data_IF_777221841432
#
_entry.id   IF_777221841432
#
_cell.length_a   1.000
_cell.length_b   1.000
_cell.length_c   1.000
_cell.angle_alpha   90.00
_cell.angle_beta   90.00
_cell.angle_gamma   90.00
#
_symmetry.space_group_name_H-M   'P 1'
#
loop_
_entity.id
_entity.type
_entity.pdbx_description
1 polymer ?
#
# COMPACT_ATOMS: atom_id res chain seq x y z
N UNK A 1 -46.39 -4.19 -53.51
CA UNK A 1 -46.72 -4.30 -52.19
C UNK A 1 -45.97 -5.17 -51.68
N UNK A 2 -44.98 -5.38 -50.82
CA UNK A 2 -43.91 -5.61 -49.55
C UNK A 2 -42.99 -4.56 -48.88
N UNK A 3 -43.68 -3.41 -47.80
CA UNK A 3 -42.38 -2.79 -47.04
C UNK A 3 -41.86 -4.07 -45.92
N UNK A 4 -40.32 -3.94 -46.50
CA UNK A 4 -39.46 -4.87 -45.01
C UNK A 4 -39.42 -3.17 -44.49
N UNK A 5 -39.51 -2.87 -43.16
CA UNK A 5 -39.60 -2.43 -41.94
C UNK A 5 -38.60 -3.06 -41.36
N UNK A 6 -37.20 -2.10 -41.03
CA UNK A 6 -36.14 -2.75 -40.14
C UNK A 6 -36.27 -2.01 -38.57
N UNK A 7 -36.09 -2.91 -38.00
CA UNK A 7 -36.41 -2.93 -36.30
C UNK A 7 -34.89 -2.84 -36.00
N UNK A 8 -34.25 -1.37 -35.59
CA UNK A 8 -32.55 -1.45 -35.20
C UNK A 8 -33.20 -1.29 -33.81
N UNK A 9 -32.97 -2.39 -33.03
CA UNK A 9 -32.32 -2.73 -31.49
C UNK A 9 -31.40 -1.79 -31.20
N UNK A 10 -31.57 -0.46 -30.65
CA UNK A 10 -30.22 -0.07 -29.87
C UNK A 10 -30.26 -0.64 -28.20
N UNK A 11 -29.45 -1.84 -28.31
CA UNK A 11 -29.08 -2.01 -27.01
C UNK A 11 -28.16 -0.89 -26.07
N UNK A 12 -28.74 0.01 -25.14
CA UNK A 12 -28.41 0.88 -24.47
C UNK A 12 -26.80 -0.04 -23.52
N UNK A 13 -25.94 0.13 -23.61
CA UNK A 13 -24.69 -1.07 -23.16
C UNK A 13 -24.59 0.68 -21.45
N UNK A 14 -25.16 0.39 -20.63
CA UNK A 14 -24.94 1.22 -19.51
C UNK A 14 -24.19 0.64 -18.75
N UNK A 15 -22.56 1.55 -19.30
CA UNK A 15 -21.28 1.26 -18.52
C UNK A 15 -21.36 1.95 -17.37
N UNK A 16 -21.30 1.15 -16.06
CA UNK A 16 -21.32 1.64 -15.20
C UNK A 16 -20.29 1.90 -14.73
N UNK A 17 -19.85 3.55 -14.55
CA UNK A 17 -18.53 4.01 -14.56
C UNK A 17 -18.39 4.15 -12.85
N UNK A 18 -18.31 2.82 -12.17
CA UNK A 18 -17.91 2.89 -11.27
C UNK A 18 -17.16 3.81 -10.65
N UNK A 19 -17.25 4.75 -10.21
CA UNK A 19 -16.40 6.03 -9.65
C UNK A 19 -15.92 5.61 -8.43
N UNK A 20 -14.77 6.11 -8.36
CA UNK A 20 -13.83 5.62 -7.28
C UNK A 20 -14.34 6.54 -5.98
N UNK A 21 -15.49 6.20 -5.07
CA UNK A 21 -16.12 6.45 -4.14
C UNK A 21 -15.91 5.20 -2.99
N UNK A 22 -15.52 6.01 -2.00
CA UNK A 22 -15.41 4.96 -0.60
C UNK A 22 -16.65 4.39 -0.43
N UNK A 23 -16.65 2.54 -0.49
CA UNK A 23 -17.98 2.42 -0.18
C UNK A 23 -18.06 1.68 1.54
N UNK A 24 -18.95 2.70 1.76
CA UNK A 24 -19.85 2.09 3.26
C UNK A 24 -20.63 1.18 3.28
N UNK A 25 -20.73 0.27 4.45
CA UNK A 25 -21.53 -0.67 4.57
C UNK A 25 -20.90 -1.73 5.85
N UNK A 26 -22.05 -3.07 6.42
CA UNK A 26 -21.30 -3.79 6.92
C UNK A 26 -21.34 -5.24 6.27
N UNK A 27 -20.03 -5.82 6.83
CA UNK A 27 -19.54 -6.68 6.20
C UNK A 27 -19.08 -7.81 7.23
N UNK A 28 -19.04 -8.97 6.62
CA UNK A 28 -18.97 -10.00 7.39
C UNK A 28 -17.68 -10.17 7.09
N UNK A 29 -16.73 -10.63 8.04
CA UNK A 29 -14.95 -10.27 8.60
C UNK A 29 -14.44 -12.16 8.85
N UNK A 30 -13.87 -12.50 7.25
CA UNK A 30 -13.06 -13.93 7.27
C UNK A 30 -11.39 -13.58 7.86
N UNK A 31 -11.40 -14.59 8.75
CA UNK A 31 -9.72 -14.73 8.97
C UNK A 31 -9.51 -14.05 10.37
N UNK A 32 -10.36 -13.15 10.60
CA UNK A 32 -10.05 -12.28 11.93
C UNK A 32 -9.97 -12.89 12.75
N UNK A 33 -8.48 -13.26 13.77
CA UNK A 33 -8.54 -13.67 15.24
C UNK A 33 -8.05 -12.30 15.77
N UNK A 34 -8.22 -12.72 17.11
CA UNK A 34 -7.63 -11.19 17.79
C UNK A 34 -6.21 -11.08 17.78
N UNK A 35 -5.96 -9.76 17.08
CA UNK A 35 -4.16 -9.18 16.55
C UNK A 35 -4.36 -8.10 17.88
N UNK A 36 -3.49 -8.73 18.59
CA UNK A 36 -3.22 -7.65 19.50
C UNK A 36 -2.45 -6.25 18.99
N UNK A 37 -1.41 -6.85 18.03
CA UNK A 37 -0.79 -5.62 17.22
C UNK A 37 -1.92 -4.43 16.22
N UNK A 38 -2.65 -5.22 15.95
CA UNK A 38 -3.77 -4.36 14.90
C UNK A 38 -5.35 -4.36 15.19
N UNK A 39 -5.39 -4.31 16.66
CA UNK A 39 -7.06 -4.30 17.28
C UNK A 39 -7.98 -3.87 16.21
N UNK A 40 -8.72 -3.92 15.16
CA UNK A 40 -10.66 -3.52 14.78
C UNK A 40 -11.54 -3.66 15.71
N UNK A 41 -12.29 -2.85 15.59
CA UNK A 41 -13.39 -2.23 16.49
C UNK A 41 -13.94 -3.61 15.01
N UNK A 42 -14.96 -4.32 15.69
CA UNK A 42 -15.90 -5.37 15.28
C UNK A 42 -17.07 -5.74 16.11
N UNK A 43 -18.25 -6.34 15.26
CA UNK A 43 -19.48 -6.59 16.22
C UNK A 43 -19.33 -7.82 15.94
N UNK A 44 -19.48 -8.66 16.82
CA UNK A 44 -19.89 -10.28 16.91
C UNK A 44 -21.17 -10.75 17.28
N UNK A 45 -21.48 -11.63 16.14
CA UNK A 45 -22.72 -12.05 15.93
C UNK A 45 -23.06 -13.29 17.27
N UNK A 46 -24.13 -13.17 18.69
CA UNK A 46 -23.99 -14.18 19.24
C UNK A 46 -24.59 -15.29 19.73
N UNK A 47 -24.96 -15.86 18.27
CA UNK A 47 -25.73 -17.15 17.74
C UNK A 47 -24.52 -18.03 16.98
N UNK A 48 -24.21 -17.37 16.02
CA UNK A 48 -22.90 -17.39 14.90
C UNK A 48 -21.20 -17.32 15.02
N UNK A 49 -21.35 -16.76 16.05
CA UNK A 49 -19.81 -16.35 16.27
C UNK A 49 -19.68 -15.54 14.70
N UNK A 50 -19.70 -15.13 14.14
CA UNK A 50 -19.44 -14.13 13.15
C UNK A 50 -19.12 -13.05 13.49
N UNK A 51 -18.02 -12.64 12.59
CA UNK A 51 -17.47 -11.07 13.06
C UNK A 51 -18.17 -9.83 12.27
N UNK A 52 -18.14 -9.14 12.40
CA UNK A 52 -18.62 -8.05 11.23
C UNK A 52 -17.94 -6.62 11.50
N UNK A 53 -17.44 -5.77 10.61
CA UNK A 53 -17.00 -4.75 10.50
C UNK A 53 -18.19 -3.72 9.89
N UNK A 54 -18.42 -2.82 10.37
CA UNK A 54 -19.30 -1.49 10.09
C UNK A 54 -18.32 -0.30 9.33
N UNK A 55 -17.99 0.23 8.25
CA UNK A 55 -17.93 0.95 7.70
C UNK A 55 -18.33 2.62 7.73
N UNK A 56 -19.93 2.17 8.35
CA UNK A 56 -20.62 3.59 8.58
C UNK A 56 -20.37 4.32 9.40
N UNK A 57 -19.72 3.65 10.49
CA UNK A 57 -19.39 4.21 11.65
C UNK A 57 -18.29 5.43 11.82
N UNK A 58 -18.76 6.69 12.27
CA UNK A 58 -17.89 8.02 12.19
C UNK A 58 -16.50 7.65 12.84
N UNK A 59 -15.60 7.86 11.77
CA UNK A 59 -13.88 7.46 12.14
C UNK A 59 -13.01 5.97 12.19
N UNK A 60 -14.44 5.34 11.60
CA UNK A 60 -14.01 3.84 10.78
C UNK A 60 -13.59 3.63 9.38
N UNK A 61 -12.12 3.47 9.38
CA UNK A 61 -11.37 3.40 7.78
C UNK A 61 -12.53 2.42 7.20
N UNK A 62 -12.91 2.97 5.85
CA UNK A 62 -13.78 3.23 4.62
C UNK A 62 -13.03 2.16 3.76
N UNK A 63 -13.74 1.50 3.06
CA UNK A 63 -13.23 1.06 1.50
C UNK A 63 -13.06 1.64 0.41
N UNK A 64 -11.70 1.41 -0.09
CA UNK A 64 -11.67 2.06 -1.07
C UNK A 64 -10.71 1.15 -2.11
N UNK A 65 -11.74 1.42 -3.73
CA UNK A 65 -10.63 0.80 -4.73
C UNK A 65 -9.02 0.36 -4.96
N UNK A 66 -8.72 -0.92 -4.95
CA UNK A 66 -7.23 -0.82 -5.70
C UNK A 66 -6.65 -1.90 -5.33
N UNK A 67 -5.93 -2.46 -4.76
CA UNK A 67 -5.24 -3.76 -4.94
C UNK A 67 -3.97 -4.02 -4.13
N UNK A 68 -3.62 -5.36 -3.60
CA UNK A 68 -2.73 -5.46 -3.02
C UNK A 68 -2.07 -6.51 -3.75
N UNK A 69 -0.53 -6.23 -3.67
CA UNK A 69 0.34 -7.37 -3.92
C UNK A 69 1.11 -7.72 -3.23
N UNK A 70 0.72 -9.16 -2.61
CA UNK A 70 1.13 -10.20 -2.09
C UNK A 70 2.87 -10.45 -1.92
N UNK A 71 3.11 -11.12 -0.68
CA UNK A 71 4.84 -11.25 -1.05
C UNK A 71 5.27 -11.97 -2.29
N UNK A 72 4.38 -13.07 -2.50
CA UNK A 72 4.44 -13.58 -3.70
C UNK A 72 4.55 -13.48 -5.08
N UNK A 73 3.72 -12.38 -5.15
CA UNK A 73 3.85 -11.67 -6.38
C UNK A 73 2.28 -11.32 -7.00
N UNK A 74 1.63 -11.94 -6.35
CA UNK A 74 -0.17 -12.45 -6.89
C UNK A 74 -0.60 -10.94 -6.52
N UNK A 75 -1.55 -10.60 -7.35
CA UNK A 75 -2.20 -9.09 -7.82
C UNK A 75 -3.66 -9.50 -7.18
N UNK A 76 -3.96 -8.91 -6.03
CA UNK A 76 -5.54 -9.75 -6.06
C UNK A 76 -6.19 -7.60 -6.11
N UNK A 77 -7.16 -7.79 -6.80
CA UNK A 77 -7.99 -6.17 -6.81
C UNK A 77 -9.22 -6.45 -5.98
N UNK A 78 -9.64 -5.20 -5.82
CA UNK A 78 -10.24 -5.11 -4.65
C UNK A 78 -10.30 -3.75 -4.40
N UNK A 79 -11.90 -4.21 -3.02
CA UNK A 79 -11.91 -2.45 -1.94
C UNK A 79 -11.17 -2.49 -0.52
N UNK A 80 -10.46 -1.79 -0.22
CA UNK A 80 -9.01 -2.19 0.80
C UNK A 80 -9.58 -0.97 1.86
N UNK A 81 -9.56 -1.24 3.28
CA UNK A 81 -9.45 -0.86 4.44
C UNK A 81 -8.44 -0.32 5.05
N UNK A 82 -7.96 0.66 5.01
CA UNK A 82 -6.30 0.28 6.39
C UNK A 82 -6.95 0.93 6.91
N UNK A 83 -5.68 0.41 8.70
CA UNK A 83 -6.04 0.37 10.01
C UNK A 83 -4.40 1.01 9.70
N UNK A 84 -4.45 2.07 11.20
CA UNK A 84 -3.27 2.53 11.29
C UNK A 84 -2.70 1.79 12.34
N UNK A 85 -1.66 1.97 12.75
CA UNK A 85 -0.88 1.48 13.59
C UNK A 85 -0.84 2.12 15.05
N UNK A 86 -1.79 0.95 15.75
CA UNK A 86 -2.74 1.72 17.14
C UNK A 86 -1.59 2.14 18.48
N UNK A 87 -0.24 1.81 18.14
CA UNK A 87 0.60 2.00 18.85
C UNK A 87 1.93 3.33 18.28
N UNK A 88 1.78 3.32 17.21
CA UNK A 88 2.86 4.33 17.09
C UNK A 88 2.09 6.05 16.04
N UNK A 89 0.59 5.77 16.43
CA UNK A 89 -0.25 7.17 16.04
C UNK A 89 -0.08 7.80 15.16
N UNK A 90 0.49 7.15 13.62
CA UNK A 90 0.60 7.97 13.12
C UNK A 90 0.07 7.61 11.77
N UNK A 91 -0.83 8.36 10.97
CA UNK A 91 -1.63 8.44 9.84
C UNK A 91 -1.04 7.88 8.49
N UNK A 92 0.26 7.66 8.67
CA UNK A 92 1.43 7.46 7.11
C UNK A 92 1.56 6.05 7.50
N UNK A 93 1.57 5.57 8.96
CA UNK A 93 1.96 4.11 9.26
C UNK A 93 0.43 3.19 9.24
N UNK A 94 0.57 2.06 8.29
CA UNK A 94 -0.49 1.13 8.59
C UNK A 94 -0.21 -0.40 9.10
N UNK A 95 -1.02 -0.75 9.79
CA UNK A 95 -0.66 -1.88 10.16
C UNK A 95 -1.10 -3.51 10.03
N UNK A 96 -2.62 -2.97 9.38
CA UNK A 96 -3.37 -4.31 8.88
C UNK A 96 -4.18 -3.51 7.67
N UNK A 97 -5.66 -4.30 7.45
CA UNK A 97 -6.50 -4.06 6.28
C UNK A 97 -7.31 -5.15 6.19
N UNK A 98 -8.40 -4.53 5.93
CA UNK A 98 -9.82 -5.34 5.40
C UNK A 98 -9.55 -5.00 4.14
N UNK A 99 -9.72 -6.63 3.15
CA UNK A 99 -10.02 -6.43 1.95
C UNK A 99 -11.01 -7.20 1.34
N UNK A 100 -12.14 -6.81 0.67
CA UNK A 100 -13.13 -7.55 0.12
C UNK A 100 -12.21 -7.44 -1.85
N UNK A 101 -12.26 -8.64 -1.78
CA UNK A 101 -11.58 -8.97 -3.63
C UNK A 101 -12.60 -8.83 -4.17
N UNK A 102 -12.51 -8.52 -5.58
CA UNK A 102 -13.42 -8.63 -6.72
C UNK A 102 -14.07 -9.63 -6.84
N UNK A 103 -15.36 -9.22 -7.13
CA UNK A 103 -16.77 -10.28 -7.01
C UNK A 103 -16.78 -10.93 -5.92
N UNK A 104 -16.25 -10.74 -4.44
CA UNK A 104 -16.62 -11.20 -3.21
C UNK A 104 -17.25 -10.54 -2.44
N UNK A 105 -18.24 -11.44 -1.46
CA UNK A 105 -19.07 -10.20 -0.56
C UNK A 105 -18.76 -9.94 0.60
N UNK A 106 -18.11 -10.76 0.85
CA UNK A 106 -17.37 -10.31 2.78
C UNK A 106 -15.90 -10.12 2.50
N UNK A 107 -15.44 -9.35 3.68
CA UNK A 107 -14.09 -8.78 4.03
C UNK A 107 -13.28 -10.36 4.70
N UNK A 108 -12.40 -9.87 3.78
CA UNK A 108 -11.04 -10.89 4.65
C UNK A 108 -9.47 -10.16 5.09
N UNK A 109 -9.57 -10.33 6.71
CA UNK A 109 -8.43 -9.70 6.91
C UNK A 109 -6.76 -10.26 7.17
N UNK A 110 -6.29 -9.16 6.36
CA UNK A 110 -5.21 -9.05 6.43
C UNK A 110 -3.68 -8.63 7.66
N UNK A 111 -3.58 -9.41 7.97
CA UNK A 111 -2.67 -8.42 9.14
C UNK A 111 -1.15 -7.83 8.88
N UNK A 112 -0.37 -7.31 9.12
CA UNK A 112 1.24 -7.20 9.07
C UNK A 112 2.15 -8.21 8.30
N UNK A 113 2.95 -7.60 7.51
CA UNK A 113 3.91 -8.83 6.89
C UNK A 113 3.56 -9.34 5.81
N UNK A 114 2.13 -9.33 5.64
CA UNK A 114 1.33 -10.58 4.19
C UNK A 114 1.52 -10.11 3.14
N UNK A 115 1.38 -8.69 2.67
CA UNK A 115 1.94 -8.13 1.54
C UNK A 115 2.84 -6.98 1.17
N UNK A 116 3.57 -6.82 -0.10
CA UNK A 116 4.52 -6.51 -0.47
C UNK A 116 4.30 -4.47 -0.76
N UNK A 117 3.05 -4.75 -1.32
CA UNK A 117 2.59 -3.23 -2.12
C UNK A 117 1.00 -3.37 -1.62
N UNK A 118 0.13 -2.05 -1.07
CA UNK A 118 -0.94 -1.79 -0.89
C UNK A 118 -1.23 -0.68 -2.01
N UNK A 119 -2.28 -0.82 -2.84
CA UNK A 119 -2.89 0.77 -3.33
C UNK A 119 -4.19 1.10 -3.25
N UNK A 120 -4.69 2.42 -3.11
CA UNK A 120 -5.83 2.45 -3.10
C UNK A 120 -5.92 3.71 -3.69
N UNK A 121 -7.55 3.61 -4.81
CA UNK A 121 -7.89 4.92 -5.40
C UNK A 121 -8.75 5.82 -4.66
N UNK A 122 -8.40 6.84 -3.52
CA UNK A 122 -8.63 7.46 -2.60
C UNK A 122 -9.61 9.03 -3.43
N UNK A 123 -10.35 9.37 -3.28
CA UNK A 123 -11.52 10.57 -3.90
C UNK A 123 -10.40 11.82 -4.87
N UNK A 124 -8.70 12.27 -4.17
CA UNK A 124 -8.25 13.03 -5.01
C UNK A 124 -7.16 12.61 -5.58
N UNK A 125 -6.92 10.76 -5.21
CA UNK A 125 -5.28 10.59 -5.67
C UNK A 125 -5.40 9.12 -5.41
N UNK A 126 -4.38 8.73 -6.09
CA UNK A 126 -3.76 7.14 -5.44
C UNK A 126 -2.88 6.98 -4.60
N UNK A 127 -3.36 6.59 -3.61
CA UNK A 127 -2.17 6.48 -2.91
C UNK A 127 -1.17 5.02 -2.44
N UNK A 128 -0.33 4.76 -2.67
CA UNK A 128 0.24 3.54 -2.38
C UNK A 128 1.05 3.04 -0.88
N UNK A 129 1.31 2.06 -0.36
CA UNK A 129 2.01 1.83 0.96
C UNK A 129 2.98 0.56 0.87
N UNK A 130 4.06 0.71 0.98
CA UNK A 130 5.27 -0.34 1.32
C UNK A 130 5.46 -0.98 2.54
N UNK A 131 5.20 -2.32 2.39
CA UNK A 131 5.63 -3.07 3.35
C UNK A 131 7.22 -2.82 4.22
N UNK A 132 7.25 -2.31 5.55
CA UNK A 132 8.29 -1.55 6.02
C UNK A 132 8.74 -2.05 7.60
N UNK A 133 9.42 -2.90 8.04
CA UNK A 133 9.37 -2.72 9.55
C UNK A 133 7.88 -3.83 10.28
N UNK A 134 7.36 -4.38 9.60
CA UNK A 134 5.93 -4.78 10.14
C UNK A 134 4.87 -4.54 10.09
N UNK A 135 5.16 -2.90 9.08
CA UNK A 135 3.93 -2.73 8.65
C UNK A 135 3.54 -1.56 7.40
N UNK A 136 3.02 -0.63 6.82
CA UNK A 136 3.16 -0.52 5.76
C UNK A 136 3.27 1.02 5.32
N UNK A 137 4.28 1.72 4.77
CA UNK A 137 4.49 3.15 5.11
C UNK A 137 4.12 3.49 3.52
N UNK A 138 3.37 5.00 3.88
CA UNK A 138 2.67 5.41 2.52
C UNK A 138 4.18 6.33 1.92
N UNK A 139 3.70 6.37 0.11
CA UNK A 139 4.39 6.80 -0.57
C UNK A 139 4.20 8.27 -0.74
N UNK A 140 4.95 9.20 -0.50
CA UNK A 140 5.24 10.36 -0.86
C UNK A 140 5.50 10.20 -2.52
N UNK A 141 6.58 9.97 -2.65
CA UNK A 141 6.73 9.30 -4.64
C UNK A 141 6.80 8.45 -4.07
N UNK A 142 6.07 8.06 -5.65
CA UNK A 142 6.07 6.70 -6.46
C UNK A 142 7.21 6.76 -7.30
N UNK A 143 7.71 5.45 -8.28
CA UNK A 143 8.33 5.31 -9.12
C UNK A 143 10.00 4.74 -9.33
N UNK A 144 10.87 4.88 -9.78
CA UNK A 144 12.30 4.35 -10.01
C UNK A 144 13.04 4.92 -8.11
N UNK A 145 12.85 5.67 -8.14
CA UNK A 145 12.90 6.47 -6.79
C UNK A 145 11.67 6.03 -5.53
N UNK A 146 11.45 5.43 -4.75
CA UNK A 146 10.23 5.89 -3.69
C UNK A 146 10.93 6.51 -2.76
N UNK A 147 10.18 7.92 -2.26
CA UNK A 147 9.92 8.17 -1.09
C UNK A 147 8.69 8.24 -0.15
N UNK A 148 9.20 8.04 1.17
CA UNK A 148 8.43 7.95 2.24
C UNK A 148 8.83 8.79 3.62
N UNK A 149 8.16 8.79 4.49
CA UNK A 149 8.58 9.18 5.80
C UNK A 149 9.60 7.89 6.62
N UNK A 150 10.11 8.64 7.39
CA UNK A 150 11.17 7.43 8.46
C UNK A 150 10.09 7.64 9.44
N UNK A 151 9.61 6.59 9.70
CA UNK A 151 8.68 6.43 11.26
C UNK A 151 9.63 6.25 12.30
N UNK A 152 11.08 5.68 12.42
CA UNK A 152 11.74 5.99 13.33
C UNK A 152 12.60 6.91 13.53
N UNK A 153 11.93 8.06 13.13
CA UNK A 153 12.99 9.40 13.13
C UNK A 153 13.94 9.71 14.73
N UNK A 154 14.65 9.99 14.74
CA UNK A 154 15.84 10.23 16.03
C UNK A 154 16.24 8.73 16.16
N UNK A 155 16.21 8.24 15.94
CA UNK A 155 16.59 6.86 16.65
C UNK A 155 17.67 5.79 15.84
N UNK A 156 18.35 5.06 16.75
CA UNK A 156 19.80 4.97 15.85
C UNK A 156 20.15 3.48 15.53
N UNK A 157 18.47 3.38 15.09
CA UNK A 157 18.15 2.14 14.21
C UNK A 157 18.87 1.95 12.83
N UNK A 158 18.92 0.93 12.28
CA UNK A 158 19.34 0.53 11.46
C UNK A 158 18.51 0.74 10.27
N UNK A 159 18.76 1.27 8.96
CA UNK A 159 17.48 1.66 7.68
C UNK A 159 17.37 -0.20 7.69
N UNK A 160 16.30 -0.26 7.53
CA UNK A 160 15.39 -1.53 6.59
C UNK A 160 15.10 -1.13 5.46
N UNK A 161 15.53 -2.28 4.53
CA UNK A 161 15.58 -2.24 2.75
C UNK A 161 13.76 -2.76 2.82
N UNK A 162 13.60 -1.96 1.50
CA UNK A 162 11.85 -2.44 1.58
C UNK A 162 12.07 -3.16 0.34
N UNK A 163 10.55 -3.46 -0.15
CA UNK A 163 10.72 -4.78 -1.17
C UNK A 163 10.21 -4.29 -2.02
N UNK A 164 11.96 -4.93 -2.59
CA UNK A 164 11.48 -4.27 -4.47
C UNK A 164 10.62 -5.11 -5.41
N UNK A 165 10.40 -4.25 -6.45
CA UNK A 165 9.98 -4.61 -7.83
C UNK A 165 10.45 -5.18 -8.20
N UNK A 166 12.09 -5.62 -8.52
CA UNK A 166 12.33 -6.55 -9.37
C UNK A 166 12.30 -8.10 -8.30
N UNK A 167 12.47 -7.78 -6.85
CA UNK A 167 12.18 -9.32 -6.43
C UNK A 167 10.77 -9.86 -6.29
N UNK A 168 9.65 -8.87 -5.75
CA UNK A 168 8.72 -9.80 -6.56
C UNK A 168 8.34 -9.75 -7.92
N UNK A 169 8.91 -8.79 -9.41
CA UNK A 169 9.02 -10.08 -10.52
C UNK A 169 9.55 -11.35 -10.55
N UNK A 170 10.37 -11.53 -9.39
CA UNK A 170 11.19 -13.00 -9.61
C UNK A 170 10.50 -13.81 -9.37
N UNK A 171 9.79 -13.23 -8.19
CA UNK A 171 9.09 -14.80 -7.88
C UNK A 171 7.61 -14.48 -8.60
N UNK A 172 7.02 -14.09 -9.01
CA UNK A 172 6.41 -14.26 -10.17
C UNK A 172 7.27 -14.92 -10.95
N UNK A 173 7.77 -15.05 -11.57
CA UNK A 173 8.67 -15.38 -12.79
C UNK A 173 8.80 -16.75 -12.27
N UNK A 174 9.41 -17.45 -11.11
CA UNK A 174 9.89 -18.56 -10.85
C UNK A 174 8.61 -19.55 -9.69
N UNK A 175 7.51 -19.05 -9.72
CA UNK A 175 6.66 -19.88 -9.05
C UNK A 175 5.11 -20.71 -9.91
N UNK A 176 4.92 -21.75 -10.14
CA UNK A 176 3.94 -22.79 -10.14
C UNK A 176 3.26 -22.68 -9.08
N UNK A 177 2.03 -21.69 -9.08
CA UNK A 177 1.71 -21.52 -7.88
C UNK A 177 -0.03 -21.68 -8.24
N UNK A 178 -0.57 -22.54 -7.03
CA UNK A 178 -2.42 -22.44 -6.93
C UNK A 178 -2.70 -20.88 -6.90
N UNK A 179 -3.48 -20.51 -7.25
CA UNK A 179 -3.55 -18.79 -7.10
C UNK A 179 -3.96 -18.99 -5.49
N UNK A 180 -4.09 -17.90 -4.93
CA UNK A 180 -4.56 -16.90 -3.77
C UNK A 180 -6.43 -17.16 -3.95
N UNK A 181 -7.15 -16.84 -5.17
CA UNK A 181 -7.85 -17.03 -5.55
C UNK A 181 -8.73 -18.65 -5.71
N UNK A 182 -8.16 -19.22 -5.96
CA UNK A 182 -7.90 -20.85 -5.74
C UNK A 182 -8.46 -21.17 -4.45
N UNK A 183 -7.59 -21.35 -3.84
CA UNK A 183 -6.99 -21.35 -2.09
C UNK A 183 -8.48 -20.67 -1.05
N UNK A 184 -8.91 -19.18 -1.52
CA UNK A 184 -10.08 -18.94 -1.00
C UNK A 184 -11.71 -19.74 -2.01
N UNK A 185 -11.51 -20.06 -2.84
CA UNK A 185 -12.52 -21.10 -3.56
C UNK A 185 -12.87 -22.60 -2.31
N UNK A 186 -11.51 -22.96 -2.06
CA UNK A 186 -11.52 -23.83 -1.17
C UNK A 186 -11.84 -23.35 0.11
N UNK A 187 -12.40 -22.28 0.70
CA UNK A 187 -13.06 -21.79 1.53
C UNK A 187 -11.67 -21.78 2.72
N UNK A 188 -10.37 -21.39 2.38
CA UNK A 188 -9.34 -20.51 3.18
C UNK A 188 -9.43 -19.29 3.11
N UNK A 189 -8.86 -18.66 4.42
CA UNK A 189 -8.85 -17.26 4.36
C UNK A 189 -8.01 -16.56 3.25
N UNK A 190 -7.83 -15.40 3.16
CA UNK A 190 -6.62 -14.70 2.40
C UNK A 190 -5.46 -14.99 2.68
N UNK A 191 -5.15 -14.70 4.50
CA UNK A 191 -4.23 -14.31 4.97
C UNK A 191 -3.43 -15.75 4.99
N UNK A 192 -4.32 -17.12 5.33
CA UNK A 192 -3.94 -18.24 5.29
C UNK A 192 -3.56 -18.70 3.66
N UNK A 193 -4.06 -17.99 2.89
CA UNK A 193 -3.90 -18.62 1.61
C UNK A 193 -2.34 -18.11 0.95
N UNK A 194 -1.81 -16.47 1.31
CA UNK A 194 -0.82 -15.82 1.43
C UNK A 194 0.48 -16.82 2.23
N UNK A 195 1.20 -17.28 1.20
CA UNK A 195 2.16 -17.94 2.33
C UNK A 195 2.93 -16.68 2.80
N UNK A 196 2.99 -17.15 4.24
CA UNK A 196 3.68 -16.30 5.01
C UNK A 196 4.83 -16.75 4.74
N UNK A 197 5.78 -16.80 4.23
CA UNK A 197 6.78 -17.47 4.05
C UNK A 197 7.69 -16.44 4.55
N UNK A 198 8.49 -17.15 5.96
CA UNK A 198 10.04 -16.52 6.61
C UNK A 198 9.96 -15.13 6.66
N UNK A 199 9.02 -14.17 7.07
CA UNK A 199 8.82 -12.81 7.82
C UNK A 199 8.66 -13.03 9.11
N UNK A 200 8.50 -13.62 9.64
CA UNK A 200 7.31 -14.12 10.70
C UNK A 200 8.40 -13.74 12.22
N UNK A 201 9.86 -13.73 11.94
CA UNK A 201 11.28 -13.73 12.70
C UNK A 201 11.82 -12.56 13.00
N UNK A 202 11.54 -11.31 12.09
CA UNK A 202 12.91 -10.58 12.25
C UNK A 202 12.24 -8.70 12.10
N UNK A 203 10.61 -8.78 11.97
CA UNK A 203 10.21 -7.69 11.65
C UNK A 203 8.96 -6.84 12.84
N UNK A 204 8.84 -7.48 14.13
CA UNK A 204 8.53 -6.88 14.87
C UNK A 204 9.26 -6.07 15.84
N UNK A 205 9.16 -4.74 15.32
CA UNK A 205 9.19 -3.48 16.90
C UNK A 205 8.92 -2.05 15.67
N UNK A 206 7.82 -1.88 15.37
CA UNK A 206 7.68 -0.32 15.04
C UNK A 206 7.44 0.53 16.06
N UNK A 207 8.55 0.52 17.33
CA UNK A 207 8.30 0.54 18.62
C UNK A 207 8.19 2.50 18.76
N UNK A 208 7.27 2.45 19.69
CA UNK A 208 6.85 3.54 20.54
C UNK A 208 6.59 4.88 19.87
N UNK A 209 5.55 6.14 20.18
CA UNK A 209 5.34 7.37 19.93
C UNK A 209 6.79 8.01 19.99
N UNK A 210 7.03 8.42 18.99
CA UNK A 210 8.55 9.50 19.09
C UNK A 210 7.75 10.65 18.03
N UNK A 211 7.20 11.71 18.49
CA UNK A 211 7.20 13.24 18.43
C UNK A 211 7.96 13.22 17.16
N UNK A 212 7.75 13.35 15.80
CA UNK A 212 8.34 13.47 14.56
C UNK A 212 8.68 15.50 14.85
N UNK A 213 9.45 15.58 15.71
CA UNK A 213 10.11 16.93 15.55
C UNK A 213 10.78 17.26 14.60
N UNK A 214 11.47 16.29 13.74
CA UNK A 214 12.05 16.51 12.60
C UNK A 214 11.51 15.44 11.70
N UNK A 215 11.06 16.33 10.19
CA UNK A 215 10.53 15.13 9.68
C UNK A 215 11.94 14.51 8.63
N UNK A 216 12.53 13.21 8.84
CA UNK A 216 13.39 12.29 8.19
C UNK A 216 12.63 11.68 7.14
N UNK A 217 13.49 11.65 6.04
CA UNK A 217 12.76 10.94 4.85
C UNK A 217 13.59 9.47 4.49
N UNK A 218 13.00 8.30 4.09
CA UNK A 218 13.19 7.01 4.07
C UNK A 218 13.51 6.98 2.15
N UNK A 219 14.25 7.17 1.13
CA UNK A 219 14.74 7.20 -0.36
C UNK A 219 14.77 5.76 -0.61
N UNK A 220 14.20 5.20 -1.36
CA UNK A 220 14.28 3.90 -1.81
C UNK A 220 14.84 3.84 -3.22
N UNK A 221 15.93 3.37 -3.55
CA UNK A 221 16.05 3.10 -5.32
C UNK A 221 16.35 1.93 -5.67
N UNK A 222 14.81 1.45 -6.36
CA UNK A 222 14.47 0.52 -7.14
C UNK A 222 15.56 -0.28 -8.18
N UNK A 223 16.52 0.43 -8.67
CA UNK A 223 17.48 0.11 -9.72
C UNK A 223 18.76 -0.66 -8.64
N UNK A 224 18.83 0.06 -7.65
CA UNK A 224 20.02 -0.31 -6.73
C UNK A 224 19.86 -1.28 -5.80
N UNK A 225 18.41 -1.87 -5.63
CA UNK A 225 17.64 -2.44 -4.63
C UNK A 225 18.13 -1.79 -2.98
N UNK A 226 18.37 -0.35 -2.96
CA UNK A 226 18.94 0.61 -1.75
C UNK A 226 18.18 1.37 -0.80
N UNK A 227 18.03 1.23 0.17
CA UNK A 227 17.47 2.43 0.59
C UNK A 227 18.47 3.57 1.79
N UNK A 228 18.24 4.76 1.11
CA UNK A 228 18.88 5.85 1.50
C UNK A 228 18.04 6.60 2.79
N UNK A 229 19.13 7.07 4.39
CA UNK A 229 18.01 7.88 5.44
C UNK A 229 18.58 9.39 4.64
N UNK A 230 17.84 9.89 4.67
CA UNK A 230 17.48 11.35 4.11
C UNK A 230 17.10 12.57 5.73
N UNK A 231 18.13 13.21 6.09
CA UNK A 231 17.68 14.00 7.32
C UNK A 231 17.96 15.51 7.22
N UNK A 232 18.07 16.79 7.80
CA UNK A 232 18.33 17.84 7.45
C UNK A 232 19.84 18.12 7.13
N UNK A 233 20.99 17.12 7.90
CA UNK A 233 22.05 17.65 7.95
C UNK A 233 22.56 16.75 6.50
N UNK A 234 22.32 16.18 5.59
CA UNK A 234 22.61 15.73 4.38
C UNK A 234 21.76 15.94 3.80
N UNK A 235 20.81 16.22 3.86
CA UNK A 235 20.04 16.61 2.31
C UNK A 235 20.77 17.27 1.15
N UNK A 236 21.45 17.99 1.10
CA UNK A 236 21.98 18.78 0.00
C UNK A 236 22.94 17.46 -0.26
N UNK A 237 23.78 16.97 0.28
CA UNK A 237 24.68 16.01 -0.59
C UNK A 237 23.25 15.04 -1.03
N UNK A 238 22.29 14.54 0.13
CA UNK A 238 21.82 13.34 -0.78
C UNK A 238 20.98 14.25 -2.59
N UNK A 239 20.59 15.12 -2.09
CA UNK A 239 19.78 15.50 -3.52
C UNK A 239 20.99 15.62 -4.55
N UNK A 240 22.32 16.21 -4.25
CA UNK A 240 23.39 16.10 -4.92
C UNK A 240 23.94 14.79 -6.08
N UNK A 241 24.06 13.64 -4.90
CA UNK A 241 23.89 12.86 -5.24
C UNK A 241 23.27 11.56 -6.65
N UNK A 242 22.15 12.08 -5.95
CA UNK A 242 20.75 11.21 -6.14
C UNK A 242 20.51 11.89 -7.57
N UNK A 243 20.12 13.25 -7.74
CA UNK A 243 19.65 13.81 -9.04
C UNK A 243 20.47 14.22 -9.57
N UNK A 244 21.95 14.47 -9.59
CA UNK A 244 23.41 14.44 -9.85
C UNK A 244 23.76 13.06 -11.37
N UNK A 245 23.05 11.87 -10.82
CA UNK A 245 22.76 10.54 -11.98
C UNK A 245 22.27 10.75 -12.91
N UNK A 246 21.32 11.98 -13.39
CA UNK A 246 20.15 11.70 -14.39
C UNK A 246 20.74 12.98 -14.65
N UNK A 247 21.22 12.47 -16.26
CA UNK A 247 21.51 13.40 -17.55
C UNK A 247 20.62 14.24 -17.68
N UNK A 248 19.27 14.27 -17.66
CA UNK A 248 17.96 15.11 -17.86
C UNK A 248 17.67 15.99 -17.19
N UNK A 249 18.65 16.26 -15.78
CA UNK A 249 18.39 17.42 -15.20
C UNK A 249 19.43 18.11 -14.94
N UNK A 250 19.57 19.44 -14.98
CA UNK A 250 20.82 20.01 -15.23
C UNK A 250 21.14 20.45 -13.93
N UNK A 251 22.25 21.15 -13.68
CA UNK A 251 23.10 21.23 -12.25
C UNK A 251 22.52 22.68 -11.60
N UNK A 252 21.81 23.35 -12.16
CA UNK A 252 20.99 24.33 -11.65
C UNK A 252 20.10 23.82 -11.29
N UNK A 253 18.93 23.11 -11.91
CA UNK A 253 17.92 22.66 -11.49
C UNK A 253 18.27 21.74 -9.81
N UNK A 254 19.24 21.14 -10.49
CA UNK A 254 19.95 20.19 -8.86
C UNK A 254 19.98 20.89 -7.83
N UNK A 255 20.88 22.25 -7.69
CA UNK A 255 21.50 22.93 -7.25
C UNK A 255 20.32 23.62 -6.31
N UNK A 256 19.23 24.27 -7.25
CA UNK A 256 18.02 24.57 -6.48
C UNK A 256 17.30 24.07 -5.66
N UNK A 257 16.92 22.75 -6.42
CA UNK A 257 16.25 21.72 -4.56
C UNK A 257 16.92 21.18 -3.45
N UNK A 258 18.24 21.16 -3.95
CA UNK A 258 19.51 20.33 -2.49
C UNK A 258 19.33 21.90 -1.89
N UNK A 259 18.92 23.13 -2.26
CA UNK A 259 19.40 24.24 -0.81
C UNK A 259 17.59 24.14 -0.42
N UNK A 260 16.73 23.42 -0.67
CA UNK A 260 14.87 23.37 0.07
C UNK A 260 14.49 22.24 0.42
N UNK A 261 14.74 22.03 1.50
CA UNK A 261 14.47 20.69 2.51
C UNK A 261 12.69 20.63 2.35
N UNK A 262 12.53 21.32 2.06
CA UNK A 262 10.87 21.41 1.82
C UNK A 262 10.59 20.88 0.19
N UNK A 263 11.08 20.53 -0.67
CA UNK A 263 11.34 20.61 -1.70
C UNK A 263 11.69 19.13 -2.28
N UNK A 264 11.63 17.89 -1.74
CA UNK A 264 12.29 16.90 -1.33
C UNK A 264 11.34 16.15 -2.29
N UNK A 265 10.25 16.58 -2.05
CA UNK A 265 8.74 15.54 -2.91
C UNK A 265 8.71 16.30 -4.39
N UNK A 266 9.03 17.27 -4.59
CA UNK A 266 9.38 17.91 -5.90
C UNK A 266 10.39 17.83 -6.56
N UNK A 267 11.41 17.49 -5.98
CA UNK A 267 12.73 16.52 -6.51
C UNK A 267 12.63 15.80 -7.07
N UNK A 268 12.30 14.39 -6.22
CA UNK A 268 12.00 13.35 -6.44
C UNK A 268 10.66 12.99 -7.99
N UNK A 269 9.97 13.66 -7.56
CA UNK A 269 8.75 13.86 -8.35
C UNK A 269 9.48 13.92 -10.04
N UNK A 270 10.04 15.10 -9.93
CA UNK A 270 10.67 15.66 -11.29
C UNK A 270 11.68 14.47 -11.56
N UNK A 271 12.81 13.98 -11.04
CA UNK A 271 13.20 12.57 -11.10
C UNK A 271 13.16 12.20 -11.88
N UNK A 272 11.57 10.98 -11.32
CA UNK A 272 11.12 9.99 -11.95
C UNK A 272 10.57 10.46 -13.08
N UNK A 273 9.92 11.48 -13.32
CA UNK A 273 9.47 12.00 -14.50
C UNK A 273 10.15 11.92 -15.98
N UNK A 274 11.68 13.05 -15.67
CA UNK A 274 12.61 12.57 -16.34
C UNK A 274 13.43 12.02 -16.38
N UNK A 275 13.89 11.13 -15.93
CA UNK A 275 15.40 10.47 -15.54
C UNK A 275 14.93 9.01 -16.22
N UNK A 276 14.02 8.53 -17.31
CA UNK A 276 14.19 7.00 -17.84
C UNK A 276 15.60 6.10 -17.74
#
# INVERSE_FOLDING_TARGET
MTNFKALATIGILFVVTMGAYAQQGKFKINGYEQDEACPIFRSVDKKTGDSFYDSRVIGYPRFFPGYIITLDGEKVEGRIALFNNQIADWAFVKKCMLIIPDGEEEAQYIGGNAVAVIQQQQKKETVYYDLYEGGYLERLVSGKLRLSFNPNANTSRKVSEFVSQSFIDSLRANTARKSVKESMKDGKSLQESIQVAALKDELINIGAAVEIVDKEYLLYDEQKATTMLITKNNYEQAIQQVLGGCASMDEKTIKGYAKKYDKIVDAFSEYNEKCK
#
